data_IF_819385372610
#
_entry.id   IF_819385372610
#
_cell.length_a   1.000
_cell.length_b   1.000
_cell.length_c   1.000
_cell.angle_alpha   90.00
_cell.angle_beta   90.00
_cell.angle_gamma   90.00
#
_symmetry.space_group_name_H-M   'P 1'
#
loop_
_entity.id
_entity.type
_entity.pdbx_description
1 polymer ?
#
# COMPACT_ATOMS: atom_id res chain seq x y z
N UNK A 1 1.90 5.70 -14.23
CA UNK A 1 2.54 4.38 -14.55
C UNK A 1 1.37 3.82 -15.31
N UNK A 2 1.60 3.49 -17.13
CA UNK A 2 0.30 3.52 -17.90
C UNK A 2 1.07 2.58 -18.57
N UNK A 3 -0.40 1.54 -19.45
CA UNK A 3 -0.16 0.34 -20.45
C UNK A 3 0.43 -0.57 -19.77
N UNK A 4 -0.24 -0.65 -18.33
CA UNK A 4 -0.46 -1.66 -17.49
C UNK A 4 -1.52 -2.59 -17.77
N UNK A 5 -1.75 -4.28 -17.66
CA UNK A 5 -2.89 -4.66 -18.11
C UNK A 5 -3.95 -4.76 -16.93
N UNK A 6 -4.45 -3.86 -16.11
CA UNK A 6 -5.39 -3.78 -15.10
C UNK A 6 -6.38 -4.89 -15.11
N UNK A 7 -6.79 -5.08 -16.10
CA UNK A 7 -7.88 -6.16 -16.40
C UNK A 7 -7.41 -7.60 -15.98
N UNK A 8 -6.44 -7.75 -16.46
CA UNK A 8 -5.70 -9.21 -16.42
C UNK A 8 -4.89 -9.38 -14.67
N UNK A 9 -4.48 -7.57 -13.94
CA UNK A 9 -4.37 -7.79 -12.81
C UNK A 9 -5.48 -8.08 -11.73
N UNK A 10 -7.08 -7.27 -11.78
CA UNK A 10 -7.98 -7.72 -11.25
C UNK A 10 -8.70 -8.94 -11.37
N UNK A 11 -8.13 -10.06 -12.25
CA UNK A 11 -8.57 -11.33 -12.46
C UNK A 11 -7.82 -11.84 -11.31
N UNK A 12 -6.17 -11.56 -11.42
CA UNK A 12 -5.62 -12.40 -10.98
C UNK A 12 -5.98 -11.87 -8.98
N UNK A 13 -6.15 -10.85 -8.92
CA UNK A 13 -6.53 -10.25 -7.35
C UNK A 13 -7.58 -10.80 -7.29
N UNK A 14 -8.30 -11.06 -7.60
CA UNK A 14 -10.16 -11.53 -7.49
C UNK A 14 -9.75 -13.37 -7.03
N UNK A 15 -9.33 -13.90 -8.30
CA UNK A 15 -9.08 -14.87 -8.16
C UNK A 15 -8.39 -15.68 -6.70
N UNK A 16 -7.11 -14.83 -6.26
CA UNK A 16 -5.59 -15.44 -5.32
C UNK A 16 -5.97 -14.48 -4.16
N UNK A 17 -6.73 -13.28 -3.96
CA UNK A 17 -7.02 -12.57 -2.75
C UNK A 17 -5.59 -11.67 -2.89
N UNK A 18 -5.88 -11.41 -1.65
CA UNK A 18 -4.48 -10.54 -1.49
C UNK A 18 -3.17 -11.12 -1.88
N UNK A 19 -2.64 -10.19 -2.57
CA UNK A 19 -0.90 -10.29 -3.33
C UNK A 19 0.12 -9.00 -2.28
N UNK A 20 1.21 -9.21 -2.50
CA UNK A 20 2.37 -8.49 -1.70
C UNK A 20 2.96 -8.47 -2.86
N UNK A 21 3.53 -7.13 -3.37
CA UNK A 21 3.96 -6.55 -4.60
C UNK A 21 4.52 -5.89 -4.94
N UNK A 22 5.51 -5.32 -5.50
CA UNK A 22 6.47 -4.14 -5.06
C UNK A 22 6.22 -3.61 -6.79
N UNK A 23 6.61 -2.19 -6.97
CA UNK A 23 6.78 -1.38 -8.12
C UNK A 23 7.75 -0.51 -8.04
N UNK A 24 8.11 -1.12 -9.46
CA UNK A 24 9.82 -0.41 -9.38
C UNK A 24 10.10 0.85 -10.74
N UNK A 25 9.82 2.20 -11.00
CA UNK A 25 10.06 2.90 -11.77
C UNK A 25 11.46 3.22 -12.60
N UNK A 26 12.85 3.27 -11.50
CA UNK A 26 14.02 3.53 -11.64
C UNK A 26 14.29 2.68 -12.47
N UNK A 27 14.20 1.42 -12.40
CA UNK A 27 15.12 0.13 -13.72
C UNK A 27 16.09 -0.19 -12.62
N UNK A 28 16.42 -0.04 -11.21
CA UNK A 28 17.68 -0.35 -10.35
C UNK A 28 17.35 -1.96 -9.94
N UNK A 29 16.39 -2.17 -9.96
CA UNK A 29 15.50 -3.61 -9.74
C UNK A 29 15.39 -4.88 -11.11
N UNK A 30 15.35 -5.92 -10.77
CA UNK A 30 15.33 -7.01 -12.21
C UNK A 30 13.56 -7.43 -11.13
N UNK A 31 13.12 -7.80 -12.26
CA UNK A 31 11.81 -8.69 -12.03
C UNK A 31 11.85 -9.43 -10.82
N UNK A 32 13.15 -10.24 -11.20
CA UNK A 32 13.33 -11.59 -10.22
C UNK A 32 13.61 -11.64 -8.93
N UNK A 33 14.69 -9.98 -8.39
CA UNK A 33 14.79 -9.40 -6.68
C UNK A 33 13.48 -8.66 -6.74
N UNK A 34 12.74 -7.96 -7.24
CA UNK A 34 11.22 -7.57 -7.05
C UNK A 34 9.95 -8.72 -6.56
N UNK A 35 10.08 -9.93 -6.98
CA UNK A 35 9.38 -10.77 -6.48
C UNK A 35 9.89 -11.86 -5.38
N UNK A 36 11.35 -11.60 -5.28
CA UNK A 36 12.09 -11.95 -3.72
C UNK A 36 11.54 -10.87 -2.75
N UNK A 37 11.62 -9.71 -2.63
CA UNK A 37 11.58 -8.70 -2.34
C UNK A 37 10.07 -8.42 -1.65
N UNK A 38 8.92 -8.69 -2.63
CA UNK A 38 7.90 -8.95 -2.53
C UNK A 38 7.43 -10.22 -1.53
N UNK A 39 8.12 -11.17 -1.53
CA UNK A 39 7.70 -12.27 -0.20
C UNK A 39 8.27 -12.23 1.06
N UNK A 40 9.16 -11.45 1.29
CA UNK A 40 9.74 -10.61 2.46
C UNK A 40 9.20 -10.08 3.05
N UNK A 41 8.39 -8.99 2.45
CA UNK A 41 7.33 -8.17 3.12
C UNK A 41 6.41 -8.58 4.07
N UNK A 42 6.36 -7.87 5.05
CA UNK A 42 5.03 -8.39 6.18
C UNK A 42 3.65 -8.08 5.55
N UNK A 43 2.88 -8.72 5.44
CA UNK A 43 1.57 -8.70 5.62
C UNK A 43 0.76 -7.15 6.18
N UNK A 44 0.53 -6.42 5.38
CA UNK A 44 -0.24 -5.32 6.05
C UNK A 44 -1.52 -5.41 6.90
N UNK A 45 -2.16 -6.97 7.30
CA UNK A 45 -2.93 -7.17 8.27
C UNK A 45 -1.80 -7.82 9.34
N UNK A 46 -1.24 -7.84 9.35
CA UNK A 46 -0.08 -8.22 10.49
C UNK A 46 -0.10 -7.07 11.32
N UNK A 47 0.10 -5.86 10.69
CA UNK A 47 0.70 -4.82 11.47
C UNK A 47 -0.12 -3.68 11.55
N UNK A 48 -0.14 -3.08 12.86
CA UNK A 48 -1.30 -1.96 13.36
C UNK A 48 -0.81 -0.68 12.50
N UNK A 49 -1.02 -0.40 11.42
CA UNK A 49 -1.52 0.46 10.43
C UNK A 49 -1.75 1.41 11.28
N UNK A 50 -3.02 1.46 12.11
CA UNK A 50 -3.70 2.52 12.12
C UNK A 50 -2.88 3.72 13.54
N UNK A 51 -1.82 2.72 14.50
CA UNK A 51 -1.12 3.38 15.16
C UNK A 51 0.14 4.03 14.22
N UNK A 52 0.27 3.71 13.26
CA UNK A 52 1.45 4.32 12.45
C UNK A 52 1.19 5.82 11.58
N UNK A 53 -0.80 5.67 11.37
CA UNK A 53 -0.57 7.06 11.05
C UNK A 53 -2.09 7.94 11.75
N UNK A 54 -1.68 7.43 12.93
CA UNK A 54 -2.20 7.81 14.30
C UNK A 54 -1.80 9.41 14.51
N UNK A 55 -2.31 10.49 14.69
CA UNK A 55 -2.11 12.02 15.03
C UNK A 55 -1.17 11.69 16.56
N UNK A 56 -0.06 12.45 16.49
CA UNK A 56 1.24 12.34 18.13
C UNK A 56 0.23 12.80 19.08
N UNK A 57 -0.51 14.17 18.52
CA UNK A 57 -0.83 15.23 19.31
C UNK A 57 -2.31 15.94 18.91
N UNK A 58 -3.20 16.01 19.37
CA UNK A 58 -4.19 16.68 19.30
C UNK A 58 -4.07 18.12 18.60
N UNK A 59 -4.97 18.07 17.63
CA UNK A 59 -4.99 20.21 17.17
C UNK A 59 -5.96 20.26 17.71
N UNK A 60 -6.16 21.25 18.34
CA UNK A 60 -7.06 22.07 19.16
C UNK A 60 -7.89 22.44 17.71
N UNK A 61 -8.94 22.38 17.34
CA UNK A 61 -10.11 22.84 16.55
C UNK A 61 -10.87 24.15 17.29
N UNK A 62 -10.27 25.14 16.69
CA UNK A 62 -10.81 26.67 17.04
C UNK A 62 -13.02 25.86 16.69
N UNK A 63 -13.26 26.51 18.06
CA UNK A 63 -15.07 26.40 17.97
C UNK A 63 -15.46 27.51 17.28
N UNK A 64 -15.68 27.27 16.66
CA UNK A 64 -17.04 28.15 15.07
C UNK A 64 -18.00 28.57 16.40
N UNK A 65 -17.86 29.92 16.96
CA UNK A 65 -19.37 30.14 17.77
C UNK A 65 -20.54 29.77 16.58
N UNK A 66 -21.81 28.63 17.37
CA UNK A 66 -22.94 29.48 16.82
C UNK A 66 -23.25 30.30 17.60
N UNK A 67 -23.76 31.39 17.18
CA UNK A 67 -24.86 32.46 17.63
C UNK A 67 -25.75 32.66 16.22
#
# INVERSE_FOLDING_TARGET
MEGIDTRKLTIITRETGTLRAVISTDGKMTPEEGVKRAKEMEWPSDSNLVAEVLLRKFTKKEKRDQT
#
